data_IF_293245156222
#
_entry.id   IF_293245156222
#
_cell.length_a   1.000
_cell.length_b   1.000
_cell.length_c   1.000
_cell.angle_alpha   90.00
_cell.angle_beta   90.00
_cell.angle_gamma   90.00
#
_symmetry.space_group_name_H-M   'P 1'
#
loop_
_entity.id
_entity.type
_entity.pdbx_description
1 polymer ?
#
# COMPACT_ATOMS: atom_id res chain seq x y z
N UNK A 1 3.08 -16.26 -8.57
CA UNK A 1 3.16 -15.10 -7.45
C UNK A 1 4.25 -15.56 -6.90
N UNK A 2 5.32 -14.82 -6.78
CA UNK A 2 6.59 -15.21 -5.46
C UNK A 2 5.57 -15.49 -3.80
N UNK A 3 6.83 -16.09 -3.47
CA UNK A 3 6.18 -16.39 -1.91
C UNK A 3 6.59 -15.61 -1.15
N UNK A 4 7.29 -14.14 -1.38
CA UNK A 4 6.69 -12.75 -0.82
C UNK A 4 4.93 -12.07 -0.73
N UNK A 5 4.94 -12.52 -1.96
CA UNK A 5 3.50 -11.71 -2.86
C UNK A 5 2.50 -12.72 -2.13
N UNK A 6 2.40 -13.94 -2.22
CA UNK A 6 1.78 -14.87 -0.97
C UNK A 6 1.55 -14.33 0.22
N UNK A 7 2.40 -14.06 1.58
CA UNK A 7 3.00 -13.72 2.18
C UNK A 7 1.85 -12.01 2.56
N UNK A 8 2.39 -11.23 1.76
CA UNK A 8 1.88 -10.05 1.86
C UNK A 8 0.20 -10.04 1.63
N UNK A 9 -0.52 -10.73 0.74
CA UNK A 9 -1.69 -11.37 0.56
C UNK A 9 -2.52 -11.60 1.73
N UNK A 10 -1.90 -12.50 2.11
CA UNK A 10 -2.52 -13.52 3.63
C UNK A 10 -2.54 -12.26 4.67
N UNK A 11 -1.89 -11.58 4.86
CA UNK A 11 -1.43 -10.29 5.51
C UNK A 11 -2.64 -9.45 5.41
N UNK A 12 -2.95 -9.01 4.20
CA UNK A 12 -4.08 -7.99 4.09
C UNK A 12 -5.22 -8.60 3.75
N UNK A 13 -5.48 -9.80 3.80
CA UNK A 13 -6.64 -10.64 4.09
C UNK A 13 -7.02 -10.27 5.33
N UNK A 14 -5.85 -10.74 6.56
CA UNK A 14 -6.06 -10.86 7.82
C UNK A 14 -6.71 -9.96 8.30
N UNK A 15 -6.12 -8.46 8.14
CA UNK A 15 -6.61 -7.53 8.18
C UNK A 15 -7.99 -6.78 7.78
N UNK A 16 -8.00 -7.15 6.60
CA UNK A 16 -9.82 -6.86 6.16
C UNK A 16 -10.45 -7.09 6.49
N UNK A 17 -10.59 -8.79 7.03
CA UNK A 17 -11.29 -9.73 8.50
C UNK A 17 -11.28 -8.92 9.32
N UNK A 18 -10.48 -8.27 9.97
CA UNK A 18 -10.38 -7.90 11.31
C UNK A 18 -11.27 -6.82 11.63
N UNK A 19 -11.06 -5.69 10.25
CA UNK A 19 -11.57 -4.24 10.09
C UNK A 19 -12.75 -3.98 9.61
N UNK A 20 -13.41 -5.24 9.27
CA UNK A 20 -14.88 -5.67 8.32
C UNK A 20 -14.67 -5.16 7.48
N UNK A 21 -13.88 -4.98 6.54
CA UNK A 21 -13.71 -4.80 5.29
C UNK A 21 -13.68 -5.85 4.19
N UNK A 22 -14.72 -5.57 2.99
CA UNK A 22 -14.73 -6.44 2.38
C UNK A 22 -13.40 -6.76 1.76
N UNK A 23 -13.01 -8.30 1.73
CA UNK A 23 -11.87 -8.93 0.86
C UNK A 23 -11.70 -8.74 -0.13
N UNK A 24 -13.18 -8.41 -1.17
CA UNK A 24 -12.55 -8.05 -2.49
C UNK A 24 -11.93 -6.46 -2.57
N UNK A 25 -12.18 -5.62 -1.91
CA UNK A 25 -11.70 -3.92 -1.59
C UNK A 25 -10.81 -4.18 -1.15
N UNK A 26 -9.76 -5.17 -0.19
CA UNK A 26 -8.85 -5.00 0.31
C UNK A 26 -7.99 -5.86 -1.27
N UNK A 27 -8.50 -6.83 -2.21
CA UNK A 27 -7.74 -7.13 -3.60
C UNK A 27 -7.60 -6.13 -4.22
N UNK A 28 -8.49 -5.76 -4.52
CA UNK A 28 -8.86 -4.28 -5.42
C UNK A 28 -7.72 -3.28 -5.08
N UNK A 29 -7.34 -3.08 -3.82
CA UNK A 29 -6.54 -2.03 -3.25
C UNK A 29 -4.80 -2.72 -3.61
N UNK A 30 -5.10 -3.80 -3.25
CA UNK A 30 -3.41 -4.37 -3.60
C UNK A 30 -3.41 -4.25 -5.27
N UNK A 31 -3.97 -4.94 -6.23
CA UNK A 31 -4.06 -4.88 -7.71
C UNK A 31 -4.00 -3.77 -7.73
N UNK A 32 -4.26 -2.35 -7.58
CA UNK A 32 -4.04 -1.01 -7.60
C UNK A 32 -2.99 -0.72 -7.10
N UNK A 33 -2.71 -0.99 -5.80
CA UNK A 33 -1.06 -0.72 -5.60
C UNK A 33 0.29 -0.95 -6.41
N UNK A 34 0.10 -2.63 -6.86
CA UNK A 34 1.11 -2.72 -8.01
C UNK A 34 1.04 -2.27 -9.18
N UNK A 35 -0.77 -1.91 -9.61
CA UNK A 35 -0.39 -1.05 -10.94
C UNK A 35 -0.20 0.05 -10.94
N UNK A 36 0.00 0.82 -9.88
CA UNK A 36 0.43 2.34 -9.70
C UNK A 36 1.95 2.42 -9.17
N UNK A 37 2.08 1.31 -8.86
CA UNK A 37 4.06 1.08 -8.46
C UNK A 37 4.91 1.13 -9.46
N UNK A 38 4.48 0.30 -10.58
CA UNK A 38 5.13 -0.23 -11.85
C UNK A 38 4.81 0.65 -13.28
N UNK A 39 3.62 0.71 -13.55
CA UNK A 39 3.06 0.89 -14.88
C UNK A 39 2.74 2.79 -15.07
N UNK A 40 2.12 3.63 -13.89
CA UNK A 40 1.81 4.51 -14.57
C UNK A 40 2.92 5.71 -13.51
N UNK A 41 3.80 5.37 -13.25
CA UNK A 41 4.70 6.38 -12.16
C UNK A 41 6.05 6.83 -12.34
N UNK A 42 6.34 8.26 -12.90
CA UNK A 42 7.83 8.12 -13.41
C UNK A 42 8.87 7.70 -11.70
N UNK A 43 9.81 7.54 -11.83
CA UNK A 43 10.92 7.63 -10.70
C UNK A 43 10.48 9.10 -9.48
N UNK A 44 10.50 10.19 -10.37
CA UNK A 44 10.24 11.15 -9.60
C UNK A 44 9.32 11.48 -8.90
N UNK A 45 7.69 11.30 -9.78
CA UNK A 45 6.42 10.89 -9.07
C UNK A 45 6.63 9.32 -7.58
N UNK A 46 7.34 9.09 -7.87
CA UNK A 46 7.66 7.88 -6.76
C UNK A 46 8.50 8.49 -5.20
N UNK A 47 9.49 9.24 -5.84
CA UNK A 47 10.29 10.08 -4.84
C UNK A 47 9.65 11.20 -3.85
N UNK A 48 8.49 11.54 -4.82
CA UNK A 48 7.74 12.54 -3.96
C UNK A 48 6.63 12.26 -2.88
N UNK A 49 6.21 11.24 -3.91
CA UNK A 49 5.23 10.24 -2.65
C UNK A 49 5.84 9.58 -1.02
N UNK A 50 6.93 9.05 -1.31
CA UNK A 50 7.57 8.68 -0.18
C UNK A 50 7.85 9.92 0.85
N UNK A 51 8.51 11.11 0.23
CA UNK A 51 8.62 12.53 0.84
C UNK A 51 7.32 12.92 1.38
N UNK A 52 6.19 12.04 0.81
CA UNK A 52 4.88 13.21 1.29
C UNK A 52 4.41 12.25 2.76
N UNK A 53 4.61 11.12 2.34
CA UNK A 53 4.22 9.82 3.48
C UNK A 53 5.39 10.12 4.54
N UNK A 54 6.87 10.33 4.33
CA UNK A 54 7.55 10.62 5.49
C UNK A 54 6.98 12.30 6.36
N UNK A 55 6.85 12.99 5.56
CA UNK A 55 6.35 14.33 6.44
C UNK A 55 5.39 14.24 7.08
N UNK A 56 3.98 13.13 6.53
CA UNK A 56 2.99 13.09 7.14
C UNK A 56 2.99 12.27 8.50
N UNK A 57 4.19 11.10 8.24
CA UNK A 57 3.94 10.51 9.14
C UNK A 57 5.53 11.14 10.51
N UNK A 58 5.92 12.49 10.16
CA UNK A 58 7.04 12.72 10.66
C UNK A 58 6.67 14.18 11.39
N UNK A 59 6.10 14.83 10.55
CA UNK A 59 5.37 16.16 10.92
C UNK A 59 4.64 15.77 12.38
N UNK A 60 3.87 14.86 12.36
CA UNK A 60 3.23 14.53 13.84
C UNK A 60 3.88 14.04 14.97
N UNK A 61 4.99 14.43 14.94
CA UNK A 61 6.16 14.02 16.03
C UNK A 61 6.11 15.26 16.74
N UNK A 62 6.40 16.88 16.74
CA UNK A 62 6.41 18.08 16.86
C UNK A 62 5.27 19.00 17.18
N UNK A 63 3.73 17.65 17.35
CA UNK A 63 2.71 19.01 17.29
C UNK A 63 1.99 18.54 18.93
#
# INVERSE_FOLDING_TARGET
MSEFKKKERALLMSICMAEKVPVALGEELLRTSETFAYETQSAASRVKQYDDLIDYHFAKKNG
#
